data_IF_535035815715
#
_entry.id   IF_535035815715
#
_cell.length_a   1.000
_cell.length_b   1.000
_cell.length_c   1.000
_cell.angle_alpha   90.00
_cell.angle_beta   90.00
_cell.angle_gamma   90.00
#
_symmetry.space_group_name_H-M   'P 1'
#
loop_
_entity.id
_entity.type
_entity.pdbx_description
1 polymer ?
#
# COMPACT_ATOMS: atom_id res chain seq x y z
N UNK A 1 -8.70 16.81 -6.67
CA UNK A 1 -8.32 15.98 -8.14
C UNK A 1 -8.18 14.34 -7.43
N UNK A 2 -7.12 14.34 -6.53
CA UNK A 2 -6.31 13.44 -5.98
C UNK A 2 -7.45 12.84 -5.01
N UNK A 3 -8.85 13.26 -4.35
CA UNK A 3 -9.74 13.22 -3.16
C UNK A 3 -10.56 11.76 -3.88
N UNK A 4 -11.04 12.05 -5.40
CA UNK A 4 -12.15 11.21 -5.99
C UNK A 4 -10.93 9.88 -6.33
N UNK A 5 -9.76 10.20 -6.59
CA UNK A 5 -8.86 8.97 -7.24
C UNK A 5 -8.54 7.91 -5.67
N UNK A 6 -8.25 8.65 -4.74
CA UNK A 6 -8.43 7.76 -3.61
C UNK A 6 -9.69 6.75 -2.85
N UNK A 7 -10.71 7.99 -3.09
CA UNK A 7 -12.24 7.22 -3.19
C UNK A 7 -12.62 6.39 -3.94
N UNK A 8 -12.23 6.16 -5.25
CA UNK A 8 -12.38 5.45 -5.87
C UNK A 8 -11.71 4.13 -5.73
N UNK A 9 -10.15 4.41 -5.62
CA UNK A 9 -9.43 2.87 -4.89
C UNK A 9 -10.25 2.31 -3.85
N UNK A 10 -10.30 3.27 -2.74
CA UNK A 10 -11.24 2.63 -1.85
C UNK A 10 -12.10 1.70 -1.81
N UNK A 11 -13.11 2.77 -2.66
CA UNK A 11 -14.65 1.91 -3.14
C UNK A 11 -14.23 0.35 -3.76
N UNK A 12 -12.49 0.13 -4.52
CA UNK A 12 -12.78 -1.27 -5.25
C UNK A 12 -12.08 -2.01 -4.03
N UNK A 13 -12.29 -1.44 -2.98
CA UNK A 13 -11.18 -2.32 -1.72
C UNK A 13 -9.50 -2.22 -2.22
N UNK A 14 -9.36 -0.86 -2.01
CA UNK A 14 -7.72 -1.23 -3.10
C UNK A 14 -6.84 -2.05 -3.76
N UNK A 15 -8.09 -2.52 -4.73
CA UNK A 15 -7.60 -3.43 -5.78
C UNK A 15 -7.59 -2.32 -7.05
N UNK A 16 -6.32 -2.91 -8.10
CA UNK A 16 -5.78 -2.43 -8.97
C UNK A 16 -6.83 -1.98 -10.01
N UNK A 17 -7.44 -1.51 -10.50
CA UNK A 17 -8.50 -1.09 -11.65
C UNK A 17 -7.96 -0.33 -12.77
N UNK A 18 -6.53 -0.15 -12.72
CA UNK A 18 -5.75 0.48 -13.88
C UNK A 18 -4.98 -0.57 -14.85
N UNK A 19 -4.83 -0.49 -16.14
CA UNK A 19 -4.47 -1.16 -17.38
C UNK A 19 -3.23 -0.44 -17.48
N UNK A 20 -2.41 -0.80 -18.71
CA UNK A 20 -0.81 -0.43 -19.38
C UNK A 20 -0.69 1.11 -18.77
N UNK A 21 -1.47 2.22 -19.26
CA UNK A 21 -1.63 3.59 -19.08
C UNK A 21 -1.62 3.98 -17.68
N UNK A 22 -2.35 3.17 -16.71
CA UNK A 22 -2.50 3.60 -15.69
C UNK A 22 -1.81 3.52 -14.94
N UNK A 23 -1.15 2.56 -14.56
CA UNK A 23 -0.70 1.59 -13.54
C UNK A 23 0.74 2.03 -13.44
N UNK A 24 1.60 2.58 -14.44
CA UNK A 24 2.88 3.73 -14.54
C UNK A 24 2.61 4.62 -13.54
N UNK A 25 1.08 5.22 -13.35
CA UNK A 25 1.58 7.14 -13.06
C UNK A 25 0.14 6.82 -11.46
N UNK A 26 -0.32 5.75 -11.41
CA UNK A 26 -1.64 5.54 -10.09
C UNK A 26 -0.99 5.97 -8.80
N UNK A 27 -0.19 5.23 -8.64
CA UNK A 27 0.63 5.37 -7.11
C UNK A 27 1.56 6.96 -7.12
N UNK A 28 1.96 7.54 -8.55
CA UNK A 28 2.57 8.86 -8.26
C UNK A 28 0.95 9.93 -8.01
N UNK A 29 0.11 9.44 -8.54
CA UNK A 29 -1.10 10.05 -8.78
C UNK A 29 -2.11 10.59 -7.17
N UNK A 30 -1.73 9.38 -6.27
CA UNK A 30 -2.27 9.36 -5.31
C UNK A 30 -1.60 9.53 -3.93
N UNK A 31 0.24 9.70 -4.34
CA UNK A 31 1.33 9.89 -3.33
C UNK A 31 1.20 11.85 -3.28
N UNK A 32 1.19 12.38 -4.72
CA UNK A 32 1.36 13.53 -5.11
C UNK A 32 -0.23 14.27 -4.72
N UNK A 33 -1.33 13.86 -4.73
CA UNK A 33 -2.37 14.51 -4.05
C UNK A 33 -2.67 14.15 -3.00
N UNK A 34 -2.04 13.54 -2.02
CA UNK A 34 -1.82 13.71 -0.01
C UNK A 34 -2.39 12.36 0.24
N UNK A 35 -2.23 11.14 -0.46
CA UNK A 35 -3.24 10.11 -0.10
C UNK A 35 -2.19 9.02 -0.31
N UNK A 36 -1.15 9.22 0.57
CA UNK A 36 -0.24 8.10 0.69
C UNK A 36 -0.54 6.32 1.18
N UNK A 37 -1.39 6.72 2.50
CA UNK A 37 -1.95 5.90 3.00
C UNK A 37 -2.73 4.63 1.81
N UNK A 38 -3.41 5.50 1.18
CA UNK A 38 -4.01 4.90 -0.29
C UNK A 38 -3.58 3.99 -1.07
N UNK A 39 -2.31 5.13 -1.12
CA UNK A 39 -0.79 4.27 -1.91
C UNK A 39 -0.51 2.93 -1.51
N UNK A 40 -0.08 2.87 -0.10
CA UNK A 40 0.03 1.60 0.94
C UNK A 40 -0.58 0.37 0.95
N UNK A 41 -2.01 0.87 1.14
CA UNK A 41 -3.35 -0.24 0.81
C UNK A 41 -3.03 -0.79 -0.68
N UNK A 42 -2.97 0.11 -1.26
CA UNK A 42 -2.85 -0.59 -2.89
C UNK A 42 -1.99 -1.51 -3.26
N UNK A 43 -0.84 -1.16 -2.76
CA UNK A 43 0.89 -1.58 -2.83
C UNK A 43 0.41 -3.35 -1.78
N UNK A 44 0.20 -2.99 -1.18
CA UNK A 44 -0.14 -4.13 0.23
C UNK A 44 -1.43 -4.66 0.00
N UNK A 45 -2.03 -4.77 -1.02
CA UNK A 45 -3.52 -5.86 -1.60
C UNK A 45 -3.00 -7.33 -2.25
N UNK A 46 -3.12 -8.04 -1.78
CA UNK A 46 -2.73 -9.51 -1.92
C UNK A 46 -4.22 -10.26 -3.05
N UNK A 47 -5.23 -9.52 -2.83
CA UNK A 47 -6.41 -9.69 -3.72
C UNK A 47 -6.27 -9.74 -5.53
N UNK A 48 -6.92 -10.65 -6.26
CA UNK A 48 -6.78 -10.32 -7.26
C UNK A 48 -8.15 -9.10 -7.49
N UNK A 49 -7.94 -8.40 -8.81
CA UNK A 49 -6.68 -7.71 -8.85
C UNK A 49 -5.48 -6.94 -8.16
N UNK A 50 -4.45 -6.87 -7.88
CA UNK A 50 -3.14 -6.18 -7.27
C UNK A 50 -2.10 -7.03 -7.71
N UNK A 51 -0.80 -6.47 -7.15
CA UNK A 51 0.73 -6.61 -7.43
C UNK A 51 1.35 -7.84 -6.95
N UNK A 52 0.58 -7.74 -5.75
CA UNK A 52 1.15 -8.98 -4.51
C UNK A 52 -0.05 -10.22 -5.13
N UNK A 53 -0.93 -9.83 -5.34
CA UNK A 53 -1.80 -11.38 -5.84
C UNK A 53 -1.25 -12.34 -6.48
N UNK A 54 -0.49 -12.22 -7.95
CA UNK A 54 0.69 -12.82 -8.40
C UNK A 54 1.46 -13.38 -7.74
N UNK A 55 2.39 -12.98 -6.59
CA UNK A 55 3.18 -13.26 -6.02
C UNK A 55 2.37 -14.40 -4.79
N UNK A 56 1.14 -14.09 -4.22
CA UNK A 56 0.56 -15.41 -3.58
C UNK A 56 0.41 -16.42 -4.19
N UNK A 57 0.20 -16.41 -5.72
CA UNK A 57 0.14 -17.35 -6.39
C UNK A 57 1.80 -18.06 -6.90
N UNK A 58 2.18 -18.20 -6.20
CA UNK A 58 4.05 -18.39 -6.28
C UNK A 58 4.91 -17.58 -7.73
N UNK A 59 4.23 -16.54 -8.63
CA UNK A 59 4.68 -15.91 -9.63
C UNK A 59 6.15 -15.24 -9.39
N UNK A 60 7.26 -15.78 -9.83
CA UNK A 60 9.22 -15.23 -10.15
C UNK A 60 8.44 -14.23 -11.25
N UNK A 61 7.77 -13.75 -11.80
CA UNK A 61 7.78 -12.63 -13.03
C UNK A 61 6.60 -11.76 -12.77
N UNK A 62 6.35 -10.65 -13.29
CA UNK A 62 5.53 -9.79 -13.81
C UNK A 62 4.56 -10.18 -14.81
N UNK A 63 2.98 -10.73 -14.67
CA UNK A 63 2.36 -11.13 -15.60
C UNK A 63 1.68 -10.29 -16.13
N UNK A 64 1.04 -10.33 -17.49
CA UNK A 64 0.68 -9.34 -19.01
C UNK A 64 -0.93 -8.88 -18.30
N UNK A 65 -1.55 -10.19 -17.71
CA UNK A 65 -2.74 -9.71 -16.73
C UNK A 65 -2.97 -10.12 -15.40
N UNK A 66 -3.14 -8.86 -14.43
CA UNK A 66 -3.66 -9.03 -13.38
C UNK A 66 -3.78 -10.78 -12.87
N UNK A 67 -4.91 -11.26 -13.78
CA UNK A 67 -5.58 -12.42 -13.39
C UNK A 67 -5.06 -13.17 -14.73
N UNK A 68 -3.72 -13.54 -14.93
CA UNK A 68 -3.32 -14.38 -15.82
C UNK A 68 -3.69 -15.79 -15.50
N UNK A 69 -3.39 -16.21 -14.17
CA UNK A 69 -3.68 -17.33 -13.36
C UNK A 69 -5.31 -16.39 -12.65
N UNK A 70 -6.50 -17.31 -12.58
CA UNK A 70 -7.60 -17.03 -12.10
C UNK A 70 -7.44 -17.47 -10.46
N UNK A 71 -8.33 -16.69 -9.54
CA UNK A 71 -8.26 -17.48 -8.18
C UNK A 71 -8.65 -18.55 -7.74
N UNK A 72 -8.88 -19.52 -8.58
CA UNK A 72 -9.03 -20.84 -8.76
C UNK A 72 -8.38 -21.97 -9.32
N UNK A 73 -6.73 -21.07 -9.93
CA UNK A 73 -6.04 -21.43 -9.98
C UNK A 73 -5.93 -22.02 -11.50
N UNK A 74 -7.17 -22.04 -12.29
CA UNK A 74 -6.83 -21.97 -13.56
C UNK A 74 -6.28 -20.81 -14.83
N UNK A 75 -5.77 -21.02 -15.96
CA UNK A 75 -5.21 -19.87 -16.29
C UNK A 75 -6.71 -19.00 -17.16
N UNK A 76 -6.10 -17.68 -17.16
CA UNK A 76 -7.37 -17.00 -17.91
C UNK A 76 -7.53 -17.50 -19.67
N UNK A 77 -8.79 -17.84 -19.69
CA UNK A 77 -9.07 -18.08 -20.61
C UNK A 77 -9.11 -17.14 -22.34
N UNK A 78 -8.77 -15.95 -21.80
CA UNK A 78 -8.34 -15.43 -23.06
C UNK A 78 -6.87 -15.66 -24.16
N UNK A 79 -7.31 -15.48 -25.08
CA UNK A 79 -6.07 -16.05 -25.84
C UNK A 79 -4.94 -15.31 -26.08
N UNK A 80 -4.35 -14.07 -24.90
CA UNK A 80 -3.69 -13.54 -25.16
C UNK A 80 -3.21 -12.94 -23.62
N UNK A 81 -2.67 -13.93 -22.93
CA UNK A 81 -1.94 -14.28 -21.07
C UNK A 81 -1.12 -14.90 -21.68
N UNK A 82 0.13 -14.04 -21.05
CA UNK A 82 1.57 -13.97 -20.86
C UNK A 82 1.82 -14.08 -19.38
N UNK A 83 2.79 -14.88 -18.70
CA UNK A 83 3.39 -14.42 -17.29
C UNK A 83 4.59 -14.13 -17.16
N UNK A 84 4.89 -13.52 -18.44
CA UNK A 84 6.14 -12.87 -18.42
C UNK A 84 6.14 -11.49 -18.94
N UNK A 85 5.87 -10.39 -18.84
CA UNK A 85 5.06 -9.05 -19.08
C UNK A 85 5.72 -7.92 -18.05
N UNK A 86 6.73 -7.16 -18.43
CA UNK A 86 6.95 -5.93 -18.04
C UNK A 86 6.28 -5.26 -17.24
N UNK A 87 5.16 -4.44 -17.91
CA UNK A 87 4.10 -3.63 -17.67
C UNK A 87 3.63 -3.06 -16.44
N UNK A 88 3.65 -4.13 -15.83
CA UNK A 88 2.90 -3.67 -14.45
C UNK A 88 4.26 -3.81 -13.13
N UNK A 89 5.13 -4.09 -14.10
CA UNK A 89 6.43 -3.80 -13.09
C UNK A 89 6.81 -2.85 -13.01
N UNK A 90 6.03 -1.73 -13.71
CA UNK A 90 6.26 -0.30 -13.49
C UNK A 90 6.41 0.57 -12.02
N UNK A 91 5.79 -0.50 -11.00
CA UNK A 91 5.55 0.37 -9.76
C UNK A 91 6.81 0.10 -8.91
N UNK A 92 8.13 -0.49 -9.44
CA UNK A 92 9.38 -0.64 -9.19
C UNK A 92 10.29 0.93 -8.53
N UNK A 93 9.89 1.43 -9.99
CA UNK A 93 10.18 3.19 -10.01
C UNK A 93 9.75 3.99 -9.13
N UNK A 94 8.42 3.64 -8.66
CA UNK A 94 7.72 4.04 -6.96
C UNK A 94 8.01 3.68 -5.73
N UNK A 95 8.48 2.50 -5.76
CA UNK A 95 9.68 1.73 -4.84
C UNK A 95 10.54 2.43 -4.47
N UNK A 96 11.37 2.86 -5.75
CA UNK A 96 12.54 3.51 -5.09
C UNK A 96 12.54 4.58 -4.98
N UNK A 97 11.91 5.76 -5.83
CA UNK A 97 11.65 7.10 -5.52
C UNK A 97 10.96 7.42 -4.62
N UNK A 98 9.89 6.81 -3.83
CA UNK A 98 9.06 7.59 -3.35
C UNK A 98 8.88 6.50 -1.84
N UNK A 99 9.01 5.39 -1.86
CA UNK A 99 9.02 4.32 -0.74
C UNK A 99 10.44 4.41 0.16
N UNK A 100 11.34 4.03 -0.51
CA UNK A 100 12.88 4.08 -0.14
C UNK A 100 13.57 5.66 -0.79
N UNK A 101 12.91 6.34 -0.95
CA UNK A 101 12.85 7.93 -1.39
C UNK A 101 14.63 8.11 -2.20
N UNK A 102 14.54 7.62 -2.78
CA UNK A 102 15.85 7.91 -3.53
C UNK A 102 15.30 8.16 -5.23
N UNK A 103 15.91 9.31 -6.15
CA UNK A 103 15.07 10.00 -6.96
C UNK A 103 16.24 10.92 -7.39
N UNK A 104 15.94 11.07 -8.88
CA UNK A 104 17.26 12.41 -9.70
C UNK A 104 16.74 13.63 -9.44
N UNK A 105 17.34 14.64 -9.14
CA UNK A 105 17.12 16.25 -8.76
C UNK A 105 17.24 16.58 -10.05
N UNK A 106 18.11 16.17 -10.62
CA UNK A 106 18.86 17.16 -11.85
C UNK A 106 19.04 15.50 -13.08
N UNK A 107 19.13 16.13 -13.79
CA UNK A 107 19.28 14.56 -15.28
C UNK A 107 20.74 14.21 -14.98
N UNK A 108 20.59 12.70 -14.86
CA UNK A 108 22.10 11.87 -14.63
C UNK A 108 22.56 12.39 -13.18
N UNK A 109 21.25 12.71 -12.21
CA UNK A 109 21.97 12.24 -10.39
C UNK A 109 22.60 13.49 -10.11
N UNK A 110 23.29 14.07 -10.70
CA UNK A 110 24.11 15.35 -10.38
C UNK A 110 23.57 16.26 -9.28
N UNK A 111 22.17 15.80 -8.99
CA UNK A 111 21.31 16.94 -7.99
C UNK A 111 20.21 15.27 -7.31
N UNK A 112 20.30 15.22 -6.20
CA UNK A 112 19.80 13.86 -5.81
C UNK A 112 18.47 14.45 -4.97
N UNK A 113 17.59 13.48 -4.91
CA UNK A 113 16.21 13.91 -3.74
C UNK A 113 16.37 12.63 -3.31
N UNK A 114 16.48 12.81 -1.59
CA UNK A 114 16.29 12.11 -0.27
C UNK A 114 15.03 12.26 0.23
N UNK A 115 14.27 11.66 -0.49
CA UNK A 115 12.57 11.52 0.42
C UNK A 115 11.99 10.16 0.89
N UNK A 116 12.42 9.62 1.86
CA UNK A 116 11.79 8.70 1.76
C UNK A 116 10.45 8.58 2.80
N UNK A 117 9.73 7.82 2.57
CA UNK A 117 8.12 7.50 2.77
C UNK A 117 8.09 6.69 3.45
N UNK A 118 8.28 6.41 4.96
CA UNK A 118 7.64 4.90 5.65
C UNK A 118 6.27 4.56 5.58
N UNK A 119 6.04 3.56 4.83
CA UNK A 119 4.89 2.96 4.88
C UNK A 119 3.94 2.39 6.29
N UNK A 120 3.06 1.92 6.35
CA UNK A 120 2.03 1.80 7.49
C UNK A 120 2.23 0.18 6.89
N UNK A 121 2.85 -0.85 7.55
CA UNK A 121 3.49 -2.44 7.20
C UNK A 121 4.36 -2.62 6.56
N UNK A 122 5.28 -1.38 6.71
CA UNK A 122 6.67 -1.52 6.31
C UNK A 122 7.70 -1.28 7.36
N UNK A 123 8.36 -1.92 8.28
CA UNK A 123 9.33 -1.57 8.87
C UNK A 123 10.79 -0.89 8.28
N UNK A 124 11.08 -1.29 7.84
CA UNK A 124 12.07 -1.04 6.53
C UNK A 124 12.20 -0.63 5.13
N UNK A 125 12.39 0.05 4.85
CA UNK A 125 12.91 0.07 3.15
C UNK A 125 14.45 0.68 2.93
N UNK A 126 15.11 0.62 2.08
CA UNK A 126 16.63 0.46 1.24
C UNK A 126 16.54 0.31 -0.08
N UNK A 127 16.95 1.31 -0.61
CA UNK A 127 17.51 1.30 -2.53
C UNK A 127 18.73 1.72 -2.81
N UNK A 128 19.17 1.15 -3.57
CA UNK A 128 20.85 2.12 -4.37
C UNK A 128 20.52 2.14 -5.62
N UNK A 129 21.41 2.66 -5.79
CA UNK A 129 21.60 3.33 -7.76
C UNK A 129 22.55 3.60 -7.96
N UNK A 130 23.55 2.85 -8.75
CA UNK A 130 24.77 3.19 -9.63
C UNK A 130 24.84 4.18 -10.33
N UNK A 131 25.09 5.30 -10.16
CA UNK A 131 25.00 6.81 -10.70
C UNK A 131 26.00 6.74 -11.74
N UNK A 132 26.31 7.68 -12.75
CA UNK A 132 27.85 8.10 -13.23
C UNK A 132 28.87 8.44 -12.27
N UNK A 133 28.44 9.21 -10.67
CA UNK A 133 29.28 9.95 -9.92
C UNK A 133 29.45 8.61 -9.09
N UNK A 134 29.34 7.36 -8.64
CA UNK A 134 29.19 6.41 -8.00
C UNK A 134 28.28 5.84 -7.10
N UNK A 135 27.67 4.85 -6.40
CA UNK A 135 26.69 4.68 -5.60
C UNK A 135 26.29 5.39 -4.42
N UNK A 136 24.53 6.24 -5.11
CA UNK A 136 23.99 6.65 -4.20
C UNK A 136 23.15 5.61 -3.69
N UNK A 137 23.11 5.59 -2.11
CA UNK A 137 21.73 4.61 -1.38
C UNK A 137 20.96 5.38 -0.47
N UNK A 138 20.04 5.00 -0.16
CA UNK A 138 19.55 5.36 0.80
C UNK A 138 18.81 4.01 1.25
N UNK A 139 18.38 4.11 3.31
CA UNK A 139 17.64 3.50 3.56
C UNK A 139 16.80 3.86 4.58
N UNK A 140 15.13 3.97 5.38
CA UNK A 140 14.98 3.66 6.42
C UNK A 140 14.75 2.25 7.36
N UNK A 141 14.65 2.66 8.55
CA UNK A 141 14.31 1.35 9.59
C UNK A 141 13.35 2.18 10.72
N UNK A 142 12.61 1.28 10.90
CA UNK A 142 11.48 1.88 12.10
C UNK A 142 11.90 1.03 13.33
N UNK A 143 11.98 1.93 14.70
CA UNK A 143 12.15 1.63 16.02
C UNK A 143 11.58 1.69 16.75
N UNK A 144 10.01 1.09 17.26
CA UNK A 144 9.29 2.39 17.86
C UNK A 144 8.71 3.21 17.47
N UNK A 145 8.58 4.25 17.78
CA UNK A 145 8.50 5.47 17.72
C UNK A 145 9.78 6.63 16.96
N UNK A 146 10.52 5.90 16.31
CA UNK A 146 11.56 6.46 15.74
C UNK A 146 11.82 5.58 14.45
N UNK A 147 12.18 6.91 13.41
CA UNK A 147 12.18 6.08 12.08
C UNK A 147 14.24 6.55 12.23
N UNK A 148 15.35 5.88 11.71
CA UNK A 148 16.50 5.95 11.52
C UNK A 148 16.25 5.82 10.00
N UNK A 149 17.24 7.18 9.17
CA UNK A 149 17.66 7.51 7.81
C UNK A 149 18.76 7.22 7.73
N UNK A 150 19.34 6.49 6.52
CA UNK A 150 20.71 6.41 6.34
C UNK A 150 20.38 6.76 4.38
N UNK A 151 21.80 7.73 4.50
CA UNK A 151 22.26 8.39 3.13
C UNK A 151 23.50 8.06 2.94
N UNK A 152 23.44 7.59 1.46
CA UNK A 152 24.80 7.40 0.89
C UNK A 152 24.86 8.57 -0.66
N UNK A 153 25.50 9.71 -0.20
CA UNK A 153 25.60 11.01 -1.44
C UNK A 153 27.01 10.68 -2.23
N UNK A 154 27.07 10.29 -3.44
CA UNK A 154 28.39 9.90 -3.96
C UNK A 154 29.01 11.27 -4.51
N UNK A 155 30.62 11.29 -4.39
CA UNK A 155 31.13 12.82 -4.79
C UNK A 155 30.92 13.46 -6.22
N UNK A 156 31.24 14.28 -5.95
CA UNK A 156 30.63 15.69 -6.82
C UNK A 156 29.37 15.54 -7.12
N UNK A 157 27.81 15.04 -6.34
CA UNK A 157 27.15 15.60 -6.52
C UNK A 157 26.42 15.91 -4.94
N UNK A 158 24.99 16.79 -4.82
CA UNK A 158 24.44 17.08 -3.95
C UNK A 158 23.35 16.86 -3.40
N UNK A 159 22.62 16.54 -2.26
CA UNK A 159 21.24 15.74 -2.34
C UNK A 159 20.27 16.75 -1.01
N UNK A 160 19.02 16.87 -1.55
CA UNK A 160 18.11 17.67 -0.90
C UNK A 160 17.34 16.72 -0.22
N UNK A 161 17.25 17.00 0.85
CA UNK A 161 16.78 15.78 1.83
C UNK A 161 15.53 16.06 2.40
N UNK A 162 13.99 15.52 2.57
CA UNK A 162 13.19 15.65 2.96
C UNK A 162 12.96 14.79 3.71
N UNK A 163 12.60 14.63 5.28
CA UNK A 163 12.91 13.74 6.21
C UNK A 163 11.47 13.55 6.43
N UNK A 164 11.08 12.09 6.90
CA UNK A 164 9.82 12.05 7.30
C UNK A 164 8.93 12.39 8.39
N UNK A 165 8.11 13.12 7.96
CA UNK A 165 7.41 14.24 9.12
C UNK A 165 7.90 15.86 9.53
N UNK A 166 9.12 15.58 8.46
CA UNK A 166 9.93 17.09 8.79
C UNK A 166 8.78 18.01 7.67
N UNK A 167 9.06 19.49 8.04
CA UNK A 167 8.48 20.58 7.04
C UNK A 167 9.60 20.82 6.20
N UNK A 168 10.43 21.01 6.97
CA UNK A 168 11.71 21.62 5.58
C UNK A 168 12.84 21.04 5.17
N UNK A 169 13.59 20.98 3.88
CA UNK A 169 14.41 20.36 3.28
C UNK A 169 15.47 20.53 3.56
N UNK A 170 16.71 19.69 3.87
CA UNK A 170 17.96 19.86 4.77
C UNK A 170 19.11 20.18 2.44
N UNK A 171 19.62 20.64 2.90
CA UNK A 171 20.78 20.62 1.54
C UNK A 171 22.28 19.67 2.16
N UNK A 172 22.48 18.60 1.72
CA UNK A 172 24.08 17.88 1.94
C UNK A 172 24.77 17.47 0.26
N UNK A 173 26.05 17.48 1.07
CA UNK A 173 27.27 17.28 0.35
C UNK A 173 27.24 15.93 -0.13
N UNK A 174 27.94 15.09 -0.73
CA UNK A 174 29.28 13.94 -0.67
C UNK A 174 29.06 13.49 0.43
N UNK A 175 28.89 12.31 0.91
CA UNK A 175 29.37 11.49 2.10
C UNK A 175 28.13 10.41 2.27
N UNK A 176 28.31 9.97 3.57
CA UNK A 176 27.66 8.98 4.36
C UNK A 176 26.41 10.07 5.51
N UNK A 177 25.24 9.84 5.50
CA UNK A 177 24.55 10.75 6.63
C UNK A 177 23.71 10.12 7.20
N UNK A 178 23.33 10.32 8.15
CA UNK A 178 22.83 9.55 9.24
C UNK A 178 21.91 10.68 9.87
N UNK A 179 20.21 10.20 9.86
CA UNK A 179 19.05 11.19 10.77
C UNK A 179 18.23 10.38 11.62
N UNK A 180 18.40 10.82 12.49
CA UNK A 180 16.72 10.35 13.58
C UNK A 180 16.02 11.12 13.59
N UNK A 181 14.51 10.49 13.75
CA UNK A 181 13.03 11.56 13.57
C UNK A 181 11.87 11.09 14.37
N UNK A 182 11.02 10.74 14.45
CA UNK A 182 9.47 10.31 15.24
C UNK A 182 9.17 10.26 14.20
N UNK A 183 8.91 8.84 14.70
CA UNK A 183 7.96 7.48 13.68
C UNK A 183 6.45 8.41 13.11
N UNK A 184 6.59 8.86 12.11
CA UNK A 184 4.87 9.67 11.61
C UNK A 184 3.47 8.39 12.40
N UNK A 185 2.62 9.43 12.85
CA UNK A 185 1.51 8.66 13.56
C UNK A 185 0.67 7.63 13.08
N UNK A 186 1.06 6.35 12.92
CA UNK A 186 -0.22 5.41 12.25
C UNK A 186 -1.44 5.81 12.43
N UNK A 187 -2.58 6.35 11.46
CA UNK A 187 -3.85 6.91 11.81
C UNK A 187 -4.18 5.41 11.53
N UNK A 188 -4.51 4.79 13.48
CA UNK A 188 -5.00 3.97 13.45
C UNK A 188 -6.79 4.33 13.80
N UNK A 189 -8.16 3.13 13.50
CA UNK A 189 -9.25 3.51 13.90
C UNK A 189 -9.74 4.56 15.04
N UNK A 190 -10.82 5.35 14.90
CA UNK A 190 -10.93 5.96 15.99
C UNK A 190 -12.45 5.11 16.47
N UNK A 191 -12.27 4.74 17.80
CA UNK A 191 -13.24 4.40 17.99
C UNK A 191 -14.01 3.33 17.82
N UNK A 192 -15.37 2.70 18.50
CA UNK A 192 -15.84 1.47 18.56
C UNK A 192 -16.17 0.97 16.90
N UNK A 193 -16.01 -0.16 16.50
CA UNK A 193 -16.61 -0.46 14.91
C UNK A 193 -17.67 -1.52 15.49
N UNK A 194 -18.25 -1.06 14.74
CA UNK A 194 -19.79 -2.04 14.74
C UNK A 194 -21.07 -2.10 13.62
N UNK A 195 -21.99 -2.72 13.33
CA UNK A 195 -22.49 -3.26 11.79
C UNK A 195 -22.97 -1.73 11.56
N UNK A 196 -22.98 -0.76 12.22
CA UNK A 196 -23.67 0.73 11.92
C UNK A 196 -22.19 1.28 11.14
N UNK A 197 -21.06 0.91 11.42
CA UNK A 197 -20.12 2.20 11.22
C UNK A 197 -19.88 1.79 9.67
N UNK A 198 -19.76 2.99 9.11
CA UNK A 198 -19.67 2.56 7.30
C UNK A 198 -18.26 2.11 7.06
N UNK A 199 -19.16 1.54 5.79
CA UNK A 199 -17.85 0.65 5.23
C UNK A 199 -16.61 1.51 4.90
N UNK A 200 -16.59 2.62 4.40
CA UNK A 200 -15.34 2.99 3.86
C UNK A 200 -14.65 2.97 5.27
N UNK A 201 -15.34 3.10 6.24
CA UNK A 201 -14.57 3.45 7.61
C UNK A 201 -14.11 2.22 7.95
N UNK A 202 -14.12 0.94 7.93
CA UNK A 202 -14.24 -0.50 8.08
C UNK A 202 -13.01 -1.06 7.33
N UNK A 203 -13.19 -0.84 6.45
CA UNK A 203 -11.68 -0.83 5.21
C UNK A 203 -10.49 -0.07 5.54
N UNK A 204 -10.97 1.31 5.74
CA UNK A 204 -10.01 2.09 6.03
C UNK A 204 -9.18 1.81 7.86
N UNK A 205 -9.96 0.99 8.49
CA UNK A 205 -9.52 0.38 9.89
C UNK A 205 -8.97 -0.91 9.37
N UNK A 206 -7.49 -1.05 9.29
CA UNK A 206 -6.78 -2.27 9.47
C UNK A 206 -6.94 -3.26 9.63
N UNK A 207 -7.19 -2.97 11.79
CA UNK A 207 -7.65 -4.14 12.29
C UNK A 207 -9.01 -4.47 12.73
N UNK A 208 -9.95 -3.67 12.07
CA UNK A 208 -11.50 -3.59 12.25
C UNK A 208 -11.55 -4.77 10.86
N UNK A 209 -10.77 -4.12 9.74
CA UNK A 209 -10.70 -5.44 8.32
C UNK A 209 -10.51 -6.35 8.45
N UNK A 210 -9.16 -6.73 9.05
CA UNK A 210 -8.57 -8.01 9.05
C UNK A 210 -9.27 -8.89 10.56
N UNK A 211 -9.91 -8.32 11.47
CA UNK A 211 -10.98 -8.92 12.12
C UNK A 211 -12.10 -9.65 11.72
N UNK A 212 -12.26 -8.59 10.85
CA UNK A 212 -13.71 -8.92 10.03
C UNK A 212 -13.60 -9.75 8.78
N UNK A 213 -12.28 -10.19 8.15
CA UNK A 213 -11.79 -11.05 7.16
C UNK A 213 -11.55 -12.75 7.87
N UNK A 214 -10.82 -12.58 8.94
CA UNK A 214 -10.49 -13.83 9.78
C UNK A 214 -11.90 -14.35 10.49
N UNK A 215 -12.70 -13.55 10.79
CA UNK A 215 -13.97 -14.43 11.13
C UNK A 215 -14.85 -14.86 9.85
N UNK A 216 -14.90 -14.18 8.76
CA UNK A 216 -15.41 -14.78 7.36
C UNK A 216 -15.02 -16.07 6.78
N UNK A 217 -13.67 -16.12 6.86
CA UNK A 217 -12.57 -16.93 6.77
C UNK A 217 -13.07 -18.09 7.31
N UNK A 218 -13.16 -18.37 8.69
CA UNK A 218 -13.17 -19.36 9.42
C UNK A 218 -14.79 -19.83 9.09
N UNK A 219 -15.54 -19.90 8.47
CA UNK A 219 -16.66 -20.00 8.03
C UNK A 219 -16.44 -20.44 6.43
N UNK A 220 -16.11 -19.46 5.64
CA UNK A 220 -16.33 -20.31 4.01
C UNK A 220 -15.35 -18.99 2.95
N UNK A 221 -13.78 -19.44 3.08
CA UNK A 221 -13.27 -18.80 2.01
C UNK A 221 -14.14 -18.65 0.35
N UNK A 222 -14.86 -19.06 0.22
CA UNK A 222 -15.52 -18.32 -1.09
C UNK A 222 -16.31 -17.49 -1.17
N UNK A 223 -17.36 -17.58 0.05
CA UNK A 223 -18.14 -16.42 -0.10
C UNK A 223 -17.82 -15.02 0.84
N UNK A 224 -16.66 -15.83 1.53
CA UNK A 224 -15.51 -14.19 1.87
C UNK A 224 -14.75 -13.50 0.93
N UNK A 225 -14.74 -14.56 -0.50
CA UNK A 225 -14.21 -13.78 -1.69
C UNK A 225 -15.36 -13.43 -2.43
N UNK A 226 -16.30 -13.72 -2.55
CA UNK A 226 -17.80 -13.26 -3.09
C UNK A 226 -18.10 -11.75 -2.28
N UNK A 227 -17.74 -12.08 -1.12
CA UNK A 227 -18.02 -11.07 -0.18
C UNK A 227 -16.98 -9.81 -0.80
N UNK A 228 -15.81 -9.79 -0.90
CA UNK A 228 -14.96 -8.79 -1.10
C UNK A 228 -14.97 -8.18 -2.84
N UNK A 229 -15.23 -9.29 -3.48
CA UNK A 229 -15.75 -8.95 -4.89
C UNK A 229 -16.78 -8.14 -5.08
N UNK A 230 -17.75 -8.20 -4.27
CA UNK A 230 -19.50 -7.71 -4.39
C UNK A 230 -19.66 -6.45 -3.63
N UNK A 231 -18.69 -6.29 -2.69
CA UNK A 231 -19.14 -4.75 -1.74
C UNK A 231 -17.76 -3.65 -2.57
N UNK A 232 -18.56 -2.98 -2.12
CA UNK A 232 -18.59 -1.69 -2.53
C UNK A 232 -17.65 -0.71 -1.48
N UNK A 233 -16.87 -0.49 -1.34
CA UNK A 233 -16.08 0.36 0.22
C UNK A 233 -16.93 1.41 0.18
N UNK A 234 -18.75 2.03 0.19
CA UNK A 234 -18.66 3.46 0.73
C UNK A 234 -18.99 4.23 1.42
N UNK A 235 -18.50 5.21 1.94
CA UNK A 235 -18.95 6.15 3.34
C UNK A 235 -20.51 6.18 3.75
N UNK A 236 -21.38 5.98 3.08
CA UNK A 236 -22.61 6.51 3.19
C UNK A 236 -23.18 5.16 3.57
N UNK A 237 -22.59 3.83 3.12
CA UNK A 237 -23.28 2.30 3.29
C UNK A 237 -22.86 1.78 5.34
N UNK A 238 -23.63 1.35 6.19
CA UNK A 238 -23.18 0.82 6.86
C UNK A 238 -22.63 -0.63 6.83
N UNK A 239 -22.01 -1.05 7.85
CA UNK A 239 -21.03 -2.52 7.47
C UNK A 239 -22.53 -3.18 7.33
N UNK A 240 -23.48 -3.46 8.38
CA UNK A 240 -24.78 -4.35 8.15
C UNK A 240 -25.37 -4.22 6.54
N UNK A 241 -25.59 -3.62 5.99
CA UNK A 241 -26.14 -3.86 4.17
C UNK A 241 -24.91 -4.76 3.44
N UNK A 242 -23.49 -4.40 3.63
CA UNK A 242 -22.74 -5.73 3.19
C UNK A 242 -23.01 -6.77 3.42
N UNK A 243 -23.15 -7.28 4.74
CA UNK A 243 -23.25 -8.39 5.07
C UNK A 243 -24.92 -8.54 5.39
N UNK A 244 -26.32 -8.40 4.48
CA UNK A 244 -27.43 -8.43 4.45
C UNK A 244 -27.47 -10.10 3.95
N UNK A 245 -26.85 -10.56 2.84
CA UNK A 245 -26.78 -11.77 2.25
C UNK A 245 -26.11 -12.74 2.97
N UNK A 246 -25.21 -12.45 4.42
CA UNK A 246 -24.50 -13.40 5.33
C UNK A 246 -25.59 -13.89 6.06
N UNK A 247 -24.91 -15.64 6.44
CA UNK A 247 -26.01 -15.99 7.27
C UNK A 247 -25.72 -15.47 8.69
N UNK A 248 -26.73 -15.98 9.45
CA UNK A 248 -26.47 -15.71 10.83
C UNK A 248 -25.35 -15.78 11.92
N UNK A 249 -25.15 -17.18 11.59
CA UNK A 249 -23.69 -17.65 12.34
C UNK A 249 -22.84 -16.86 11.88
N UNK A 250 -22.32 -16.40 10.86
CA UNK A 250 -21.31 -15.55 10.07
C UNK A 250 -21.60 -14.17 10.64
N UNK A 251 -22.24 -13.87 10.54
CA UNK A 251 -22.59 -12.11 11.26
C UNK A 251 -22.30 -12.36 12.81
N UNK A 252 -22.97 -13.15 13.31
CA UNK A 252 -22.75 -13.25 15.13
C UNK A 252 -21.02 -13.35 15.27
N UNK A 253 -20.66 -13.92 14.47
CA UNK A 253 -18.96 -14.31 15.13
C UNK A 253 -17.65 -12.90 14.54
N UNK A 254 -18.71 -12.12 13.20
CA UNK A 254 -18.00 -11.17 12.76
C UNK A 254 -18.26 -10.01 13.94
N UNK A 255 -19.47 -9.84 14.46
CA UNK A 255 -19.73 -8.97 15.56
C UNK A 255 -18.59 -9.17 16.84
N UNK A 256 -18.80 -10.65 16.93
CA UNK A 256 -17.89 -10.93 18.52
C UNK A 256 -16.37 -10.36 18.12
N UNK A 257 -16.03 -10.74 16.64
CA UNK A 257 -14.49 -10.23 16.27
C UNK A 257 -14.40 -8.84 16.45
N UNK A 258 -15.32 -7.44 16.03
CA UNK A 258 -15.31 -6.65 16.03
C UNK A 258 -15.40 -5.51 17.09
N UNK A 259 -16.44 -6.40 18.59
CA UNK A 259 -16.24 -5.77 19.64
C UNK A 259 -14.75 -6.50 20.57
N UNK A 260 -14.32 -7.22 20.34
CA UNK A 260 -12.69 -7.73 20.86
C UNK A 260 -11.92 -6.72 19.88
N UNK A 261 -12.18 -5.94 19.13
CA UNK A 261 -11.25 -4.83 18.12
C UNK A 261 -11.31 -3.47 19.30
N UNK A 262 -12.65 -3.49 19.00
CA UNK A 262 -13.28 -2.05 20.07
C UNK A 262 -13.19 -2.56 21.51
N UNK A 263 -12.89 -3.22 22.65
CA UNK A 263 -12.53 -3.30 23.46
C UNK A 263 -11.18 -3.07 23.68
N UNK A 264 -10.31 -3.52 22.72
CA UNK A 264 -8.45 -3.63 22.66
C UNK A 264 -8.17 -1.96 22.80
N UNK A 265 -8.99 -1.02 22.29
CA UNK A 265 -9.11 0.30 21.88
C UNK A 265 -9.34 1.02 23.11
N UNK A 266 -10.29 0.47 23.83
CA UNK A 266 -11.10 1.13 25.60
C UNK A 266 -9.64 1.17 26.37
N UNK A 267 -8.84 0.21 26.44
CA UNK A 267 -7.96 -0.02 27.59
C UNK A 267 -6.31 0.79 27.16
#
# INVERSE_FOLDING_TARGET
>A
MGDRLAELVRVAGYRVATGFVGTPIVQDALTGGGHLDAAARMLLQTQCPSWLYPVTMGATTVWERWDSMLPDGTVNPGQMTSFNHYAFGAIADWLHRVVAGLAPAAPGYREITIAPHPLPGLDRARTAHDTPYGRASVGWERHGDTIVVEAQVPANTTATVQLPGGTEALSVGSGIHRWEVAAPVAGNGHGPVTFDTPLAEVIDDQEAFDALLAAFRAHDDVKTREFLDQTRWLPNLPLSHGLERVPREIREDIRAALETVSRGRAE
#
